data_IF_866734959849
#
_entry.id   IF_866734959849
#
_cell.length_a   1.000
_cell.length_b   1.000
_cell.length_c   1.000
_cell.angle_alpha   90.00
_cell.angle_beta   90.00
_cell.angle_gamma   90.00
#
_symmetry.space_group_name_H-M   'P 1'
#
loop_
_entity.id
_entity.type
_entity.pdbx_description
1 polymer ?
#
# COMPACT_ATOMS: atom_id res chain seq x y z
N UNK A 1 23.20 2.24 -0.84
CA UNK A 1 22.28 1.54 0.15
C UNK A 1 21.44 1.83 1.26
N UNK A 2 21.12 3.61 0.82
CA UNK A 2 20.30 4.34 1.88
C UNK A 2 19.07 4.64 1.07
N UNK A 3 18.78 4.03 -0.22
CA UNK A 3 17.96 4.84 -0.84
C UNK A 3 16.17 3.55 -0.86
N UNK A 4 16.83 2.38 -0.22
CA UNK A 4 15.41 1.37 -0.45
C UNK A 4 14.43 1.21 0.70
N UNK A 5 14.83 2.17 1.93
CA UNK A 5 13.04 1.93 2.91
C UNK A 5 12.24 3.11 3.03
N UNK A 6 11.12 2.40 3.11
CA UNK A 6 9.87 2.99 3.07
C UNK A 6 9.19 3.40 4.41
N UNK A 7 9.24 4.77 4.55
CA UNK A 7 8.90 4.92 6.25
C UNK A 7 7.31 4.38 6.45
N UNK A 8 7.15 3.57 7.28
CA UNK A 8 5.67 2.93 7.91
C UNK A 8 5.16 3.60 9.09
N UNK A 9 4.07 3.43 9.63
CA UNK A 9 3.02 3.67 10.26
C UNK A 9 3.32 2.63 11.52
N UNK A 10 3.45 3.50 12.26
CA UNK A 10 3.83 1.93 13.79
C UNK A 10 1.79 1.21 13.90
N UNK A 11 0.99 1.76 13.44
CA UNK A 11 -0.02 1.70 14.17
C UNK A 11 -0.92 0.86 12.96
N UNK A 12 -0.54 0.37 11.63
CA UNK A 12 -0.65 -0.07 10.68
C UNK A 12 -1.86 -1.41 11.40
N UNK A 13 -1.46 -2.54 12.27
CA UNK A 13 -1.87 -3.51 12.38
C UNK A 13 -3.31 -2.81 12.80
N UNK A 14 -3.73 -1.55 13.44
CA UNK A 14 -4.67 -0.87 14.10
C UNK A 14 -5.52 -0.26 13.14
N UNK A 15 -5.37 0.23 11.84
CA UNK A 15 -6.21 0.95 10.88
C UNK A 15 -7.24 -0.41 10.42
N UNK A 16 -8.07 1.09 10.28
CA UNK A 16 -9.56 0.34 10.30
C UNK A 16 -9.60 -0.96 9.32
N UNK A 17 -9.47 -0.38 7.86
CA UNK A 17 -9.18 -0.75 6.39
C UNK A 17 -7.60 -2.35 6.57
N UNK A 18 -7.13 -2.22 7.71
CA UNK A 18 -6.34 -3.68 7.69
C UNK A 18 -7.00 -4.77 8.05
N UNK A 19 -8.23 -4.03 9.07
CA UNK A 19 -9.35 -4.96 9.85
C UNK A 19 -10.17 -5.35 8.79
N UNK A 20 -10.66 -4.65 7.54
CA UNK A 20 -11.40 -4.58 6.85
C UNK A 20 -11.53 -5.88 5.55
N UNK A 21 -9.44 -5.50 5.39
CA UNK A 21 -9.08 -6.63 4.30
C UNK A 21 -9.18 -7.75 5.30
N UNK A 22 -8.40 -7.84 6.48
CA UNK A 22 -8.47 -9.20 7.18
C UNK A 22 -9.62 -9.99 7.26
N UNK A 23 -10.93 -9.30 7.27
CA UNK A 23 -12.29 -9.79 7.55
C UNK A 23 -12.78 -10.46 6.02
N UNK A 24 -12.65 -9.10 5.10
CA UNK A 24 -12.98 -9.86 3.48
C UNK A 24 -11.88 -10.81 2.89
N UNK A 25 -10.65 -10.76 3.85
CA UNK A 25 -10.31 -12.58 3.14
C UNK A 25 -10.01 -13.46 4.10
N UNK A 26 -10.96 -13.37 5.41
CA UNK A 26 -11.43 -14.65 5.98
C UNK A 26 -13.04 -14.93 5.53
N UNK A 27 -13.38 -13.87 5.26
CA UNK A 27 -15.51 -14.54 4.31
C UNK A 27 -15.24 -15.83 4.13
N UNK A 28 -16.45 -16.86 4.91
CA UNK A 28 -16.16 -17.85 4.33
C UNK A 28 -17.01 -17.55 2.46
N UNK A 29 -16.55 -18.66 1.59
CA UNK A 29 -15.93 -18.53 0.53
C UNK A 29 -15.42 -17.71 0.17
N UNK A 30 -14.41 -16.56 0.55
CA UNK A 30 -13.50 -15.68 0.23
C UNK A 30 -12.46 -16.65 -1.08
N UNK A 31 -11.61 -16.31 -1.95
CA UNK A 31 -10.83 -16.61 -2.37
C UNK A 31 -9.94 -17.21 -2.23
N UNK A 32 -9.45 -16.62 -1.12
CA UNK A 32 -8.00 -17.35 -0.04
C UNK A 32 -8.96 -18.78 0.48
N UNK A 33 -10.47 -18.36 1.12
CA UNK A 33 -11.26 -19.42 2.09
C UNK A 33 -10.61 -21.09 0.92
N UNK A 34 -11.61 -20.60 -0.15
CA UNK A 34 -11.43 -21.45 -1.60
C UNK A 34 -10.32 -22.28 -1.96
N UNK A 35 -9.17 -21.50 -1.84
CA UNK A 35 -8.04 -21.57 -2.35
C UNK A 35 -7.40 -22.92 -1.45
N UNK A 36 -7.64 -22.57 0.21
CA UNK A 36 -7.22 -23.16 1.58
C UNK A 36 -7.89 -24.76 1.14
N UNK A 37 -9.23 -24.31 1.13
CA UNK A 37 -10.35 -25.73 0.97
C UNK A 37 -9.96 -26.97 -0.13
N UNK A 38 -9.54 -26.33 -1.32
CA UNK A 38 -9.34 -26.95 -2.31
C UNK A 38 -7.62 -27.39 -2.71
N UNK A 39 -6.52 -26.79 -2.31
CA UNK A 39 -5.20 -27.28 -2.08
C UNK A 39 -5.28 -28.12 -1.13
N UNK A 40 -5.37 -27.07 0.31
CA UNK A 40 -5.00 -27.76 1.51
C UNK A 40 -5.86 -29.20 2.08
N UNK A 41 -6.81 -29.64 1.70
CA UNK A 41 -7.79 -30.24 1.68
C UNK A 41 -8.49 -29.98 3.43
N UNK A 42 -8.12 -29.08 4.13
CA UNK A 42 -8.40 -28.19 4.95
C UNK A 42 -9.46 -27.18 5.23
N UNK A 43 -10.30 -26.95 6.15
CA UNK A 43 -11.06 -25.20 6.87
C UNK A 43 -10.04 -24.57 6.74
N UNK A 44 -9.83 -23.30 6.45
CA UNK A 44 -9.06 -21.84 6.61
C UNK A 44 -9.44 -21.91 8.75
N UNK A 45 -8.51 -22.03 9.11
CA UNK A 45 -8.72 -22.55 10.84
C UNK A 45 -7.80 -21.02 11.58
N UNK A 46 -8.25 -19.78 10.90
CA UNK A 46 -6.94 -18.46 11.25
C UNK A 46 -7.68 -17.09 11.64
N UNK A 47 -6.91 -17.11 13.09
CA UNK A 47 -7.73 -16.30 14.22
C UNK A 47 -7.98 -14.71 13.35
N UNK A 48 -8.60 -14.04 13.56
CA UNK A 48 -8.53 -12.41 12.78
C UNK A 48 -7.59 -11.92 13.31
N UNK A 49 -6.65 -12.05 14.31
CA UNK A 49 -5.23 -11.04 15.13
C UNK A 49 -4.24 -11.71 14.18
N UNK A 50 -4.28 -13.33 13.59
CA UNK A 50 -3.35 -13.57 12.60
C UNK A 50 -3.23 -13.13 11.15
N UNK A 51 -5.10 -13.03 10.75
CA UNK A 51 -4.91 -12.49 9.35
C UNK A 51 -4.48 -11.24 9.36
N UNK A 52 -4.52 -10.30 10.31
CA UNK A 52 -4.43 -9.10 10.47
C UNK A 52 -3.06 -8.72 9.60
N UNK A 53 -1.95 -9.71 10.88
CA UNK A 53 -0.66 -9.68 10.77
C UNK A 53 -0.22 -10.26 9.75
N UNK A 54 -0.75 -11.24 8.42
CA UNK A 54 -0.32 -11.39 7.67
C UNK A 54 -0.99 -10.52 6.23
N UNK A 55 -1.91 -9.75 6.62
CA UNK A 55 -2.35 -8.48 5.75
C UNK A 55 -1.23 -7.18 6.26
N UNK A 56 -0.80 -7.09 7.15
CA UNK A 56 0.12 -6.20 7.06
C UNK A 56 1.37 -6.65 6.26
N UNK A 57 2.03 -7.41 6.64
CA UNK A 57 2.82 -8.49 5.97
C UNK A 57 2.72 -8.48 4.38
N UNK A 58 1.16 -8.60 3.63
CA UNK A 58 1.40 -8.86 2.52
C UNK A 58 1.48 -7.21 2.02
N UNK A 59 0.87 -5.98 2.44
CA UNK A 59 0.87 -4.52 2.12
C UNK A 59 2.07 -4.16 2.18
N UNK A 60 3.18 -4.50 2.91
CA UNK A 60 4.54 -4.02 2.72
C UNK A 60 5.39 -4.69 1.74
N UNK A 61 4.94 -6.01 1.56
CA UNK A 61 5.10 -6.69 0.29
C UNK A 61 4.55 -5.62 -1.05
N UNK A 62 3.26 -5.45 -1.37
CA UNK A 62 3.18 -4.80 -2.39
C UNK A 62 3.23 -3.40 -2.08
N UNK A 63 3.44 -2.89 -1.17
CA UNK A 63 3.83 -1.18 -1.28
C UNK A 63 5.23 -1.63 -1.57
N UNK A 64 5.83 -2.13 -1.50
CA UNK A 64 7.64 -2.05 -2.00
C UNK A 64 7.74 -2.37 -3.40
N UNK A 65 7.02 -3.70 -4.05
CA UNK A 65 7.20 -3.65 -5.08
C UNK A 65 6.43 -2.30 -6.02
N UNK A 66 5.36 -1.93 -5.62
CA UNK A 66 4.45 -0.84 -5.90
C UNK A 66 5.07 0.26 -6.57
N UNK A 67 6.36 0.70 -5.62
CA UNK A 67 7.19 1.74 -5.47
C UNK A 67 7.77 2.17 -6.40
N UNK A 68 8.53 0.63 -6.52
CA UNK A 68 9.21 0.67 -7.58
C UNK A 68 9.07 0.93 -8.54
N UNK A 69 7.77 0.08 -8.66
CA UNK A 69 7.37 0.10 -10.29
C UNK A 69 6.30 0.68 -11.33
N UNK A 70 5.87 1.46 -10.30
CA UNK A 70 4.61 2.57 -9.93
C UNK A 70 5.56 4.13 -10.76
N UNK A 71 4.43 4.53 -10.96
CA UNK A 71 4.88 5.95 -11.67
C UNK A 71 4.05 6.78 -10.56
N UNK A 72 4.82 8.31 -10.06
CA UNK A 72 4.14 9.05 -9.34
C UNK A 72 3.44 9.91 -10.31
N UNK A 73 1.85 10.35 -9.90
CA UNK A 73 0.72 11.06 -10.23
C UNK A 73 0.40 11.95 -8.98
N UNK A 74 1.16 13.36 -8.43
CA UNK A 74 0.47 14.63 -7.79
C UNK A 74 0.96 13.15 -6.06
N UNK A 75 0.26 13.07 -5.63
CA UNK A 75 0.58 12.13 -4.39
C UNK A 75 -0.24 10.78 -4.54
N UNK A 76 -0.46 10.73 -5.19
CA UNK A 76 -1.19 9.50 -5.63
C UNK A 76 0.48 8.22 -6.69
N UNK A 77 0.05 6.78 -6.65
CA UNK A 77 0.94 6.21 -7.58
C UNK A 77 0.15 5.23 -8.39
N UNK A 78 1.04 5.01 -9.36
CA UNK A 78 -0.01 4.61 -10.67
C UNK A 78 0.46 3.79 -11.13
N UNK A 79 0.06 2.63 -11.62
CA UNK A 79 0.63 1.59 -12.38
C UNK A 79 0.01 0.85 -13.81
N UNK A 80 0.49 1.54 -14.81
CA UNK A 80 -0.41 0.76 -15.92
C UNK A 80 -0.12 -0.66 -16.05
N UNK A 81 -1.03 -0.81 -16.82
CA UNK A 81 -1.46 -2.56 -17.77
C UNK A 81 -1.09 -3.59 -16.67
N UNK A 82 -1.57 -3.44 -14.75
CA UNK A 82 -1.63 -4.12 -14.29
C UNK A 82 -3.33 -4.38 -13.90
N UNK A 83 -3.06 -5.55 -13.06
CA UNK A 83 -4.68 -5.91 -12.68
C UNK A 83 -4.43 -6.21 -11.29
N UNK A 84 -5.28 -6.08 -10.17
CA UNK A 84 -5.76 -6.55 -9.06
C UNK A 84 -5.01 -8.09 -8.85
N UNK A 85 -5.17 -8.76 -9.73
CA UNK A 85 -4.42 -10.23 -9.73
C UNK A 85 -3.08 -10.49 -9.12
N UNK A 86 -2.43 -9.36 -9.98
CA UNK A 86 -0.76 -9.18 -9.73
C UNK A 86 -0.55 -8.56 -8.72
N UNK A 87 -1.14 -7.68 -7.78
CA UNK A 87 -1.35 -7.86 -6.50
C UNK A 87 -1.06 -9.07 -6.01
N UNK A 88 -1.86 -10.13 -5.54
CA UNK A 88 -2.35 -11.52 -5.20
C UNK A 88 -1.19 -12.26 -5.24
N UNK A 89 -0.09 -12.14 -6.77
CA UNK A 89 1.45 -12.87 -6.99
C UNK A 89 2.01 -11.77 -6.49
N UNK A 90 2.49 -10.60 -5.98
CA UNK A 90 3.03 -10.34 -5.03
C UNK A 90 3.08 -10.10 -4.03
N UNK A 91 1.72 -10.25 -2.94
CA UNK A 91 1.36 -10.72 -1.79
C UNK A 91 1.81 -12.57 -1.41
N UNK A 92 1.50 -12.93 -2.59
CA UNK A 92 1.40 -14.70 -2.12
C UNK A 92 0.40 -14.83 -1.65
N UNK A 93 -0.37 -14.03 -2.39
CA UNK A 93 -2.06 -13.95 -0.90
C UNK A 93 -3.85 -13.93 -1.83
N UNK A 94 -4.21 -14.88 -2.26
CA UNK A 94 -5.61 -14.96 -3.07
C UNK A 94 -6.32 -14.14 -2.78
N UNK A 95 -6.98 -12.96 -3.14
CA UNK A 95 -7.98 -12.15 -3.19
C UNK A 95 -7.44 -11.01 -2.52
N UNK A 96 -6.11 -10.87 -2.34
CA UNK A 96 -5.99 -10.17 -1.59
C UNK A 96 -6.13 -8.46 -2.33
N UNK A 97 -5.90 -8.33 -3.99
CA UNK A 97 -5.59 -7.45 -4.34
C UNK A 97 -7.66 -7.05 -4.40
N UNK A 98 -8.45 -7.95 -4.71
CA UNK A 98 -9.80 -7.46 -4.28
C UNK A 98 -10.13 -6.83 -2.89
N UNK A 99 -9.80 -7.57 -2.00
CA UNK A 99 -10.13 -6.83 -0.43
C UNK A 99 -9.00 -5.49 -0.42
N UNK A 100 -7.74 -5.29 -1.32
CA UNK A 100 -7.53 -3.98 -1.12
C UNK A 100 -7.81 -2.84 -2.11
N UNK A 101 -8.88 -3.52 -3.21
CA UNK A 101 -9.80 -2.45 -3.66
C UNK A 101 -10.65 -2.07 -3.03
N UNK A 102 -11.95 -3.31 -2.23
CA UNK A 102 -12.91 -3.15 -1.16
C UNK A 102 -12.46 -2.12 0.00
N UNK A 103 -11.13 -2.17 0.44
CA UNK A 103 -11.29 -1.10 1.64
C UNK A 103 -10.63 0.38 0.83
N UNK A 104 -10.46 0.58 -0.44
CA UNK A 104 -10.01 1.95 -1.02
C UNK A 104 -8.83 2.13 -0.98
N UNK A 105 -8.10 1.40 -0.95
CA UNK A 105 -6.19 1.55 -0.72
C UNK A 105 -5.66 1.32 -2.14
N UNK A 106 -6.57 0.67 -3.17
CA UNK A 106 -6.13 0.64 -4.34
C UNK A 106 -7.91 0.60 -5.30
N UNK A 107 -7.54 1.62 -6.22
CA UNK A 107 -8.68 1.79 -6.97
C UNK A 107 -8.39 0.67 -8.97
N UNK A 108 -8.94 -0.47 -9.35
CA UNK A 108 -9.00 -0.42 -10.38
C UNK A 108 -9.03 0.65 -11.68
N UNK A 109 -9.26 1.12 -12.20
CA UNK A 109 -9.07 2.02 -13.64
C UNK A 109 -9.06 0.85 -15.07
N UNK A 110 -9.59 1.35 -15.94
CA UNK A 110 -9.22 1.06 -17.17
C UNK A 110 -8.04 0.84 -17.75
N UNK A 111 -6.82 2.11 -17.20
CA UNK A 111 -5.51 2.07 -17.54
C UNK A 111 -4.45 0.85 -16.36
N UNK A 112 -4.92 0.48 -15.50
CA UNK A 112 -4.32 -0.30 -14.65
C UNK A 112 -4.68 0.13 -12.90
N UNK A 113 -3.81 0.04 -12.07
CA UNK A 113 -4.00 0.40 -10.50
C UNK A 113 -3.67 1.59 -10.27
N UNK A 114 -4.08 2.42 -9.18
CA UNK A 114 -4.06 3.65 -9.25
C UNK A 114 -3.97 3.41 -7.41
N UNK A 115 -3.22 3.90 -6.39
CA UNK A 115 -2.76 3.82 -4.88
C UNK A 115 -2.97 5.70 -4.58
N UNK A 116 -4.02 5.73 -4.02
CA UNK A 116 -4.65 6.87 -4.09
C UNK A 116 -3.97 7.17 -2.43
N UNK A 117 -3.16 8.90 -2.53
CA UNK A 117 -2.20 9.55 -1.44
C UNK A 117 -0.79 8.28 -0.92
N UNK A 118 -1.01 7.85 -1.96
CA UNK A 118 0.06 6.81 -1.62
C UNK A 118 1.75 7.58 -1.01
N UNK A 119 2.02 8.88 -2.00
CA UNK A 119 3.26 9.57 -1.26
C UNK A 119 2.64 10.76 -0.59
N UNK A 120 2.06 10.64 0.53
CA UNK A 120 1.34 11.73 1.59
C UNK A 120 2.34 12.07 2.72
N UNK A 121 1.77 10.77 3.79
CA UNK A 121 3.13 10.90 4.81
C UNK A 121 3.46 10.12 5.11
N UNK A 122 3.34 8.48 5.00
CA UNK A 122 3.74 7.68 5.53
C UNK A 122 5.26 6.93 3.98
N UNK A 123 4.34 6.60 3.20
CA UNK A 123 4.92 5.73 2.28
C UNK A 123 6.44 6.14 1.40
N UNK A 124 6.73 7.74 1.29
CA UNK A 124 7.72 8.86 1.59
C UNK A 124 9.00 8.06 2.05
N UNK A 125 10.05 8.30 0.67
CA UNK A 125 11.31 7.90 1.14
C UNK A 125 12.04 9.65 2.38
N UNK A 126 12.40 9.20 3.27
CA UNK A 126 13.63 10.57 3.87
C UNK A 126 14.19 11.16 3.06
N UNK A 127 14.63 11.04 2.22
CA UNK A 127 15.73 11.60 1.16
C UNK A 127 14.69 12.67 0.37
N UNK A 128 13.70 12.03 -0.14
CA UNK A 128 12.17 13.13 -0.97
C UNK A 128 11.92 13.88 0.13
N UNK A 129 11.81 13.93 1.68
CA UNK A 129 11.25 14.47 2.87
C UNK A 129 11.93 15.29 3.19
N UNK A 130 13.63 14.95 2.92
CA UNK A 130 14.00 16.16 3.17
C UNK A 130 14.84 16.85 1.78
N UNK A 131 14.21 16.62 0.75
CA UNK A 131 14.84 17.68 -0.45
C UNK A 131 13.61 18.19 -0.54
N UNK A 132 12.46 18.01 0.08
CA UNK A 132 10.84 18.58 -0.13
C UNK A 132 11.23 19.57 0.58
N UNK A 133 11.89 19.53 1.96
CA UNK A 133 11.64 20.48 3.06
C UNK A 133 12.82 21.34 3.05
N UNK A 134 13.79 21.20 2.26
CA UNK A 134 14.68 21.74 1.69
C UNK A 134 14.66 22.90 0.90
N UNK A 135 13.83 22.27 -0.03
CA UNK A 135 13.59 23.07 -1.19
C UNK A 135 12.48 24.27 -0.92
N UNK A 136 11.61 24.06 0.53
CA UNK A 136 10.45 24.70 0.82
C UNK A 136 11.52 25.77 2.37
N UNK A 137 12.43 25.51 2.91
CA UNK A 137 12.82 26.48 3.23
C UNK A 137 13.69 27.23 2.48
N UNK A 138 14.35 26.94 1.38
CA UNK A 138 15.53 27.36 0.66
C UNK A 138 14.27 28.63 -0.22
N UNK A 139 13.32 28.40 -0.54
CA UNK A 139 12.33 29.24 -1.26
C UNK A 139 11.46 30.49 0.08
N UNK A 140 11.53 29.66 1.17
CA UNK A 140 11.07 30.99 2.43
C UNK A 140 11.92 31.89 2.60
N UNK A 141 13.19 31.34 2.77
CA UNK A 141 14.79 32.28 2.89
C UNK A 141 14.81 33.49 1.83
N UNK A 142 14.28 33.17 0.89
CA UNK A 142 14.10 33.81 -0.79
C UNK A 142 13.51 34.81 -0.65
N UNK A 143 12.10 34.00 -0.25
CA UNK A 143 11.00 35.27 -0.08
C UNK A 143 11.43 36.36 1.05
N UNK A 144 11.67 35.80 2.52
CA UNK A 144 12.21 36.54 3.10
C UNK A 144 13.31 37.64 3.03
N UNK A 145 14.51 36.94 2.06
CA UNK A 145 15.54 38.19 1.58
C UNK A 145 14.68 39.40 0.51
N UNK A 146 13.69 38.52 -0.13
CA UNK A 146 12.87 39.88 -1.18
C UNK A 146 11.88 40.63 -0.46
N UNK A 147 11.40 40.67 0.59
CA UNK A 147 10.95 41.38 1.32
C UNK A 147 11.50 42.49 2.35
N UNK A 148 12.85 42.21 2.07
CA UNK A 148 13.78 43.40 2.80
C UNK A 148 14.48 44.08 1.84
N UNK A 149 13.68 43.89 0.43
CA UNK A 149 14.47 45.26 -0.62
C UNK A 149 13.15 46.40 -0.66
#
# INVERSE_FOLDING_TARGET
MAGDWIKMRTDLYRDPKVSLIADALMAPGSELSRYVTNNCQCEMTVTRNVMRNVTVGALVSVWGVMRQRGKRNGDDLVCHGVTLMVLDDIADLPGFGAALALSGWVLQTSEGLEFPRFFDEYNVSPEEKTRSQGAERQRRYRERQGQKK
#
